data_IF_988431751953
#
_entry.id   IF_988431751953
#
_cell.length_a   1.000
_cell.length_b   1.000
_cell.length_c   1.000
_cell.angle_alpha   90.00
_cell.angle_beta   90.00
_cell.angle_gamma   90.00
#
_symmetry.space_group_name_H-M   'P 1'
#
loop_
_entity.id
_entity.type
_entity.pdbx_description
1 polymer ?
#
# COMPACT_ATOMS: atom_id res chain seq x y z
N UNK A 1 0.53 -5.71 -17.48
CA UNK A 1 -0.12 -4.49 -16.43
C UNK A 1 0.53 -4.55 -15.05
N UNK A 2 0.43 -5.68 -14.53
CA UNK A 2 0.72 -5.65 -12.74
C UNK A 2 2.22 -5.10 -12.49
N UNK A 3 3.27 -5.69 -13.31
CA UNK A 3 4.19 -4.75 -13.05
C UNK A 3 4.60 -3.47 -13.32
N UNK A 4 3.58 -2.97 -14.55
CA UNK A 4 3.95 -1.11 -14.78
C UNK A 4 3.34 -0.65 -13.63
N UNK A 5 2.04 -0.83 -13.38
CA UNK A 5 1.54 -0.12 -11.60
C UNK A 5 2.16 -0.21 -10.37
N UNK A 6 3.16 -0.94 -10.51
CA UNK A 6 4.08 -1.39 -9.09
C UNK A 6 4.83 -0.17 -9.61
N UNK A 7 5.62 -0.32 -11.25
CA UNK A 7 6.40 0.70 -11.58
C UNK A 7 6.26 2.15 -11.46
N UNK A 8 4.93 2.26 -11.58
CA UNK A 8 4.92 3.31 -11.19
C UNK A 8 4.57 4.17 -9.64
N UNK A 9 3.86 2.81 -9.02
CA UNK A 9 3.91 3.44 -7.21
C UNK A 9 5.36 3.47 -6.84
N UNK A 10 6.41 2.75 -7.24
CA UNK A 10 7.45 3.01 -6.67
C UNK A 10 8.45 4.35 -6.95
N UNK A 11 8.23 4.68 -8.06
CA UNK A 11 8.82 6.24 -9.14
C UNK A 11 7.76 6.93 -8.26
N UNK A 12 6.72 6.78 -7.99
CA UNK A 12 5.85 7.75 -7.11
C UNK A 12 6.56 8.25 -5.50
N UNK A 13 6.52 7.34 -5.03
CA UNK A 13 7.52 7.11 -3.25
C UNK A 13 8.49 7.51 -3.10
N UNK A 14 9.41 7.08 -4.21
CA UNK A 14 10.91 7.75 -4.71
C UNK A 14 10.83 9.58 -4.86
N UNK A 15 9.86 9.71 -5.47
CA UNK A 15 9.71 11.23 -5.41
C UNK A 15 9.23 12.15 -4.27
N UNK A 16 8.16 11.40 -3.94
CA UNK A 16 7.15 11.87 -2.90
C UNK A 16 7.76 12.05 -1.30
N UNK A 17 8.36 10.74 -0.93
CA UNK A 17 8.26 9.75 0.33
C UNK A 17 9.77 10.05 0.31
N UNK A 18 10.84 9.74 -0.52
CA UNK A 18 12.31 10.00 -0.55
C UNK A 18 12.33 11.43 -0.54
N UNK A 19 13.64 11.69 0.00
CA UNK A 19 14.43 13.06 -0.18
C UNK A 19 14.31 14.23 -1.33
N UNK A 20 14.08 13.81 -2.62
CA UNK A 20 14.27 14.60 -3.67
C UNK A 20 13.23 15.55 -3.43
N UNK A 21 13.86 16.65 -3.41
CA UNK A 21 13.02 17.85 -2.87
C UNK A 21 12.90 18.47 -4.86
N UNK A 22 11.39 17.74 -5.48
CA UNK A 22 11.23 18.41 -6.58
C UNK A 22 10.79 19.60 -7.23
N UNK A 23 10.29 20.43 -5.76
CA UNK A 23 10.20 21.64 -5.66
C UNK A 23 11.01 22.55 -5.72
N UNK A 24 12.45 22.58 -5.60
CA UNK A 24 13.38 23.24 -5.94
C UNK A 24 14.25 22.96 -7.09
N UNK A 25 13.64 22.16 -8.30
CA UNK A 25 13.77 21.88 -9.50
C UNK A 25 13.39 23.37 -10.29
N UNK A 26 14.51 24.29 -11.34
CA UNK A 26 13.66 25.31 -12.25
C UNK A 26 12.41 24.79 -12.78
N UNK A 27 11.74 25.65 -13.15
CA UNK A 27 10.50 25.39 -13.85
C UNK A 27 10.93 25.02 -15.15
N UNK A 28 11.01 23.75 -15.39
CA UNK A 28 11.56 23.19 -16.77
C UNK A 28 10.95 21.57 -16.68
N UNK A 29 11.43 20.73 -18.31
CA UNK A 29 11.02 19.87 -18.40
C UNK A 29 11.05 18.88 -17.32
N UNK A 30 12.09 18.94 -16.76
CA UNK A 30 12.09 17.95 -15.91
C UNK A 30 11.09 17.90 -14.43
N UNK A 31 11.22 19.24 -13.97
CA UNK A 31 10.57 19.16 -13.47
C UNK A 31 8.76 18.82 -13.05
N UNK A 32 8.47 18.96 -14.65
CA UNK A 32 7.28 18.55 -15.38
C UNK A 32 7.21 17.05 -15.29
N UNK A 33 8.10 16.58 -15.71
CA UNK A 33 7.98 15.12 -15.70
C UNK A 33 8.01 14.51 -14.22
N UNK A 34 8.48 15.20 -13.31
CA UNK A 34 8.68 14.15 -11.99
C UNK A 34 7.34 14.59 -11.31
N UNK A 35 6.83 15.73 -11.50
CA UNK A 35 4.98 16.55 -10.79
C UNK A 35 4.25 15.50 -11.02
N UNK A 36 4.54 15.69 -13.09
CA UNK A 36 3.06 14.81 -13.60
C UNK A 36 3.20 13.66 -13.89
N UNK A 37 4.16 12.80 -14.21
CA UNK A 37 4.20 11.49 -14.00
C UNK A 37 4.54 10.59 -13.21
N UNK A 38 6.03 11.34 -12.48
CA UNK A 38 6.15 9.84 -11.48
C UNK A 38 5.48 10.15 -10.04
N UNK A 39 4.99 11.69 -9.79
CA UNK A 39 4.47 12.08 -8.37
C UNK A 39 2.97 11.78 -9.08
N UNK A 40 2.30 11.90 -10.05
CA UNK A 40 0.85 11.87 -10.27
C UNK A 40 0.34 10.27 -10.93
N UNK A 41 1.65 9.93 -11.23
CA UNK A 41 1.57 8.47 -11.94
C UNK A 41 0.90 7.38 -10.68
N UNK A 42 1.79 7.56 -9.64
CA UNK A 42 1.66 6.75 -8.44
C UNK A 42 0.46 6.09 -8.09
N UNK A 43 -0.74 7.70 -7.91
CA UNK A 43 -2.44 7.29 -7.60
C UNK A 43 -2.97 6.17 -8.90
N UNK A 44 -2.53 6.57 -10.14
CA UNK A 44 -3.25 5.88 -11.39
C UNK A 44 -2.59 4.41 -11.24
N UNK A 45 -1.51 4.15 -10.97
CA UNK A 45 -0.82 3.00 -10.68
C UNK A 45 -1.59 2.38 -9.53
N UNK A 46 -1.93 2.53 -8.79
CA UNK A 46 -2.60 2.35 -7.55
C UNK A 46 -4.15 1.88 -7.41
N UNK A 47 -4.41 2.76 -8.62
CA UNK A 47 -6.01 2.26 -8.87
C UNK A 47 -5.91 1.47 -10.14
N UNK A 48 -5.05 1.45 -11.01
CA UNK A 48 -4.78 0.21 -11.63
C UNK A 48 -4.27 -1.58 -10.97
N UNK A 49 -3.25 -0.98 -10.41
CA UNK A 49 -3.00 -2.31 -9.30
C UNK A 49 -4.32 -2.99 -8.56
N UNK A 50 -4.97 -1.91 -7.46
CA UNK A 50 -6.60 -2.29 -7.31
C UNK A 50 -7.71 -3.05 -8.28
N UNK A 51 -7.51 -1.97 -9.33
CA UNK A 51 -8.85 -2.79 -10.19
C UNK A 51 -8.23 -4.27 -10.85
N UNK A 52 -7.25 -4.20 -11.02
CA UNK A 52 -6.81 -6.30 -11.42
C UNK A 52 -6.79 -6.81 -10.56
N UNK A 53 -6.63 -6.68 -9.03
CA UNK A 53 -6.73 -7.76 -7.79
C UNK A 53 -8.33 -7.52 -7.79
N UNK A 54 -9.55 -6.94 -8.06
CA UNK A 54 -11.03 -6.77 -7.79
C UNK A 54 -11.55 -7.74 -8.96
N UNK A 55 -10.71 -7.48 -10.67
CA UNK A 55 -11.05 -8.33 -11.09
C UNK A 55 -10.78 -9.51 -11.00
N UNK A 56 -9.96 -10.34 -10.54
CA UNK A 56 -9.49 -11.31 -10.61
C UNK A 56 -10.39 -12.40 -9.14
N UNK A 57 -11.08 -11.59 -8.36
CA UNK A 57 -11.79 -11.91 -7.31
C UNK A 57 -13.36 -11.94 -7.77
N UNK A 58 -13.53 -11.39 -8.97
CA UNK A 58 -15.05 -11.23 -9.02
C UNK A 58 -15.33 -12.95 -10.08
N UNK A 59 -14.61 -13.78 -10.88
CA UNK A 59 -14.40 -14.67 -10.83
C UNK A 59 -14.87 -16.25 -10.11
N UNK A 60 -14.26 -16.19 -8.62
CA UNK A 60 -14.78 -16.36 -7.42
C UNK A 60 -15.64 -16.38 -6.65
N UNK A 61 -15.92 -17.39 -5.72
CA UNK A 61 -16.91 -17.49 -4.73
C UNK A 61 -16.38 -16.53 -3.79
N UNK A 62 -17.03 -15.82 -3.03
CA UNK A 62 -16.23 -14.87 -2.05
C UNK A 62 -17.26 -15.04 -0.81
N UNK A 63 -16.49 -16.00 0.13
CA UNK A 63 -17.40 -16.38 1.34
C UNK A 63 -16.19 -15.02 2.45
N UNK A 64 -17.36 -14.77 3.38
CA UNK A 64 -16.76 -14.33 4.72
C UNK A 64 -15.86 -14.68 5.60
N UNK A 65 -15.69 -16.11 5.27
CA UNK A 65 -14.73 -17.00 6.13
C UNK A 65 -13.26 -17.11 5.27
N UNK A 66 -12.84 -17.23 3.92
CA UNK A 66 -12.01 -16.87 3.50
C UNK A 66 -11.34 -15.71 3.27
N UNK A 67 -12.19 -14.49 3.15
CA UNK A 67 -11.61 -13.19 3.03
C UNK A 67 -10.98 -12.69 4.72
N UNK A 68 -11.71 -13.12 5.37
CA UNK A 68 -11.29 -13.01 7.02
C UNK A 68 -9.89 -13.74 6.70
N UNK A 69 -9.57 -15.13 6.00
CA UNK A 69 -8.63 -15.63 6.55
C UNK A 69 -6.99 -15.44 5.23
N UNK A 70 -7.40 -14.60 4.09
CA UNK A 70 -6.79 -14.01 3.67
C UNK A 70 -6.01 -12.15 4.77
N UNK A 71 -6.99 -11.82 5.20
CA UNK A 71 -6.71 -10.56 5.97
C UNK A 71 -5.92 -11.12 6.97
N UNK A 72 -6.01 -12.59 7.88
CA UNK A 72 -4.94 -12.86 8.79
C UNK A 72 -4.25 -13.10 8.17
N UNK A 73 -3.79 -13.91 7.01
CA UNK A 73 -2.37 -14.07 6.96
C UNK A 73 -1.81 -12.83 6.10
N UNK A 74 -2.12 -12.10 5.58
CA UNK A 74 -1.50 -10.76 5.42
C UNK A 74 -1.17 -10.07 6.96
N UNK A 75 -1.79 -10.10 7.71
CA UNK A 75 -1.40 -9.10 9.12
C UNK A 75 -0.42 -10.03 9.69
N UNK A 76 -0.29 -11.59 9.71
CA UNK A 76 1.00 -11.64 10.11
C UNK A 76 2.25 -11.74 9.01
N UNK A 77 2.31 -11.71 8.03
CA UNK A 77 2.68 -11.30 7.06
C UNK A 77 3.83 -9.71 6.99
N UNK A 78 2.69 -8.88 7.58
CA UNK A 78 2.85 -7.28 7.93
C UNK A 78 3.53 -7.17 9.17
N UNK A 79 2.79 -8.07 9.80
CA UNK A 79 3.32 -8.33 11.66
C UNK A 79 4.85 -8.45 11.59
N UNK A 80 5.35 -9.21 10.70
CA UNK A 80 6.69 -10.32 10.49
C UNK A 80 7.58 -8.79 10.52
N UNK A 81 7.25 -8.38 9.24
CA UNK A 81 8.04 -7.53 8.99
C UNK A 81 7.90 -5.97 9.04
N UNK A 82 7.22 -5.76 9.99
CA UNK A 82 6.71 -4.73 10.97
C UNK A 82 8.04 -4.73 12.64
N UNK A 83 8.20 -5.83 12.89
CA UNK A 83 8.83 -6.51 14.42
C UNK A 83 10.65 -6.42 13.73
N UNK A 84 10.39 -7.12 12.08
CA UNK A 84 11.96 -6.99 11.90
C UNK A 84 12.36 -5.83 11.48
N UNK A 85 11.78 -4.58 10.79
CA UNK A 85 12.10 -3.54 11.03
C UNK A 85 12.36 -2.71 12.23
N UNK A 86 11.65 -2.98 13.00
CA UNK A 86 11.55 -2.24 14.59
C UNK A 86 13.04 -2.60 15.03
N UNK A 87 13.60 -4.03 15.02
CA UNK A 87 14.42 -4.63 15.78
C UNK A 87 15.68 -4.14 14.60
N UNK A 88 15.64 -3.89 13.48
CA UNK A 88 16.67 -3.44 12.88
C UNK A 88 16.98 -1.98 13.05
N UNK A 89 15.89 -1.35 13.53
CA UNK A 89 15.89 -0.05 13.68
C UNK A 89 16.28 0.34 14.92
N UNK A 90 16.48 -0.62 16.26
CA UNK A 90 16.51 -0.51 17.33
C UNK A 90 17.97 -0.71 17.71
N UNK A 91 18.06 -1.59 16.64
CA UNK A 91 20.24 -2.12 17.14
C UNK A 91 20.85 -1.29 16.07
N UNK A 92 20.27 -0.27 15.15
CA UNK A 92 21.49 -0.06 13.93
C UNK A 92 21.32 1.72 13.69
N UNK A 93 19.96 2.08 14.17
CA UNK A 93 19.55 3.57 13.70
C UNK A 93 18.23 4.36 14.34
N UNK A 94 18.14 4.49 16.00
CA UNK A 94 16.94 4.67 16.39
C UNK A 94 16.37 6.35 15.88
N UNK A 95 16.92 7.15 14.59
CA UNK A 95 16.79 8.45 14.74
C UNK A 95 15.27 8.65 14.58
N UNK A 96 15.28 7.50 13.80
CA UNK A 96 13.68 7.66 12.68
C UNK A 96 12.50 6.99 13.59
N UNK A 97 12.93 6.29 14.74
CA UNK A 97 12.01 5.38 15.84
C UNK A 97 11.34 6.41 16.76
N UNK A 98 9.60 6.36 16.68
CA UNK A 98 9.12 7.36 17.46
C UNK A 98 8.10 6.24 18.00
N UNK A 99 7.32 6.50 19.32
CA UNK A 99 6.27 5.62 20.38
C UNK A 99 5.67 5.49 19.19
N UNK A 100 5.40 6.08 18.58
CA UNK A 100 3.84 6.31 17.81
C UNK A 100 3.92 5.24 16.79
N UNK A 101 4.87 4.60 15.98
CA UNK A 101 5.12 4.34 14.91
C UNK A 101 5.73 2.68 15.37
N UNK A 102 6.41 2.56 16.45
CA UNK A 102 6.42 1.35 17.45
C UNK A 102 5.01 0.65 17.53
N UNK A 103 4.12 1.31 17.84
CA UNK A 103 2.75 0.78 18.74
C UNK A 103 2.53 0.20 17.52
N UNK A 104 2.19 1.31 16.21
CA UNK A 104 2.12 0.51 15.13
C UNK A 104 2.53 -0.64 14.56
N UNK A 105 3.63 -0.68 14.85
CA UNK A 105 4.38 -2.01 14.57
C UNK A 105 3.47 -3.20 14.97
N UNK A 106 3.02 -3.48 16.10
CA UNK A 106 2.27 -4.38 17.02
C UNK A 106 1.64 -4.53 16.22
N UNK A 107 0.50 -3.93 15.48
CA UNK A 107 -0.69 -4.69 14.82
C UNK A 107 -1.14 -4.10 13.60
N UNK A 108 0.12 -3.90 12.73
CA UNK A 108 0.16 -2.96 11.36
C UNK A 108 -0.97 -3.35 10.68
N UNK A 109 -2.01 -3.52 10.81
CA UNK A 109 -3.12 -3.66 9.71
C UNK A 109 -4.04 -2.92 9.82
N UNK A 110 -4.41 -3.03 11.67
CA UNK A 110 -5.71 -2.16 12.36
C UNK A 110 -5.40 -0.86 13.04
N UNK A 111 -3.60 -0.81 12.74
CA UNK A 111 -3.03 1.25 13.07
C UNK A 111 -2.87 1.19 12.38
N UNK A 112 -3.05 1.11 10.73
CA UNK A 112 -3.16 1.45 9.88
C UNK A 112 -1.39 2.24 9.12
N UNK A 113 -0.62 0.83 9.90
CA UNK A 113 1.18 1.53 9.35
C UNK A 113 1.36 1.24 8.27
N UNK A 114 0.71 0.33 6.66
CA UNK A 114 0.78 0.66 5.44
C UNK A 114 -0.94 0.88 5.22
N UNK A 115 -0.89 2.20 4.79
CA UNK A 115 -2.32 3.07 3.90
C UNK A 115 -3.15 1.51 3.16
N UNK A 116 -1.77 1.85 2.24
CA UNK A 116 -2.35 0.51 0.60
C UNK A 116 -3.30 -0.95 1.44
N UNK A 117 -2.55 -1.26 2.48
CA UNK A 117 -2.84 -3.26 3.35
C UNK A 117 -3.89 -2.82 3.92
N UNK A 118 -4.20 -2.10 4.40
CA UNK A 118 -5.41 -1.82 5.46
C UNK A 118 -6.58 -1.28 4.33
N UNK A 119 -6.53 -0.67 3.58
CA UNK A 119 -7.48 -0.25 2.78
C UNK A 119 -7.99 -1.78 1.84
N UNK A 120 -6.71 -2.70 1.41
CA UNK A 120 -7.04 -3.77 0.85
C UNK A 120 -7.60 -4.63 1.96
N UNK A 121 -7.42 -4.80 3.14
CA UNK A 121 -7.47 -5.90 4.00
C UNK A 121 -9.46 -5.45 4.23
N UNK A 122 -9.88 -4.06 3.87
CA UNK A 122 -11.27 -3.49 4.47
C UNK A 122 -12.04 -3.95 3.16
N UNK A 123 -11.12 -3.66 2.06
CA UNK A 123 -11.77 -4.39 0.50
C UNK A 123 -12.05 -5.89 0.75
N UNK A 124 -10.99 -6.48 1.03
CA UNK A 124 -11.55 -8.30 1.54
C UNK A 124 -12.52 -8.51 2.05
N UNK A 125 -12.56 -7.51 3.05
CA UNK A 125 -13.71 -7.96 4.03
C UNK A 125 -15.32 -7.29 3.67
N UNK A 126 -15.33 -6.35 2.83
CA UNK A 126 -16.46 -6.05 1.93
C UNK A 126 -16.94 -6.41 0.66
N UNK A 127 -15.73 -7.36 0.50
CA UNK A 127 -15.94 -8.13 -1.14
C UNK A 127 -16.89 -9.02 -1.17
N UNK A 128 -16.81 -9.69 -0.33
CA UNK A 128 -18.47 -10.59 -0.30
C UNK A 128 -20.12 -9.80 -0.69
N UNK A 129 -20.28 -8.65 -0.14
CA UNK A 129 -21.16 -7.75 -0.10
C UNK A 129 -21.21 -7.37 -1.27
N UNK A 130 -20.29 -6.85 -2.17
CA UNK A 130 -19.64 -6.09 -3.33
C UNK A 130 -20.32 -7.36 -4.45
N UNK A 131 -19.62 -8.66 -4.54
CA UNK A 131 -20.06 -9.57 -5.08
C UNK A 131 -21.35 -9.86 -5.06
N UNK A 132 -22.27 -9.91 -4.33
CA UNK A 132 -23.50 -10.10 -4.09
C UNK A 132 -24.14 -8.96 -4.77
N UNK A 133 -24.12 -7.71 -4.69
CA UNK A 133 -24.79 -6.49 -5.26
C UNK A 133 -24.49 -6.11 -6.75
N UNK A 134 -23.59 -6.93 -7.03
CA UNK A 134 -23.13 -6.98 -8.39
C UNK A 134 -23.85 -7.29 -8.96
N UNK A 135 -24.20 -8.93 -8.59
CA UNK A 135 -24.77 -9.83 -9.46
C UNK A 135 -26.18 -9.98 -9.60
N UNK A 136 -27.44 -8.80 -8.59
CA UNK A 136 -28.76 -8.27 -8.61
C UNK A 136 -28.75 -7.49 -9.68
#
# INVERSE_FOLDING_TARGET
MRIIAMFMILMHHFVVHNGYDVLKLPLGPERIFFQLVMAGGGKVGVVIFFSISAWFFLDKEQTIKSNLKRVWIMERELLFWSLILVTFYLVFDRADLDMELMVKSVMPLSMGLWWYATAYAIFLALLPFLAKGLKA
#
